data_IF_303036588201
#
_entry.id   IF_303036588201
#
_cell.length_a   1.000
_cell.length_b   1.000
_cell.length_c   1.000
_cell.angle_alpha   90.00
_cell.angle_beta   90.00
_cell.angle_gamma   90.00
#
_symmetry.space_group_name_H-M   'P 1'
#
loop_
_entity.id
_entity.type
_entity.pdbx_description
1 polymer ?
#
# COMPACT_ATOMS: atom_id res chain seq x y z
N UNK A 1 -10.10 -8.67 -38.91
CA UNK A 1 -9.13 -9.70 -39.49
C UNK A 1 -8.34 -9.89 -39.38
N UNK A 2 -7.65 -10.27 -38.34
CA UNK A 2 -6.05 -10.31 -37.32
C UNK A 2 -5.79 -11.75 -37.46
N UNK A 3 -4.85 -12.18 -38.27
CA UNK A 3 -4.53 -13.54 -38.04
C UNK A 3 -3.22 -13.83 -37.27
N UNK A 4 -3.99 -15.03 -36.78
CA UNK A 4 -2.66 -16.36 -35.83
C UNK A 4 -1.75 -15.92 -36.32
N UNK A 5 -0.25 -15.67 -36.08
CA UNK A 5 1.16 -16.10 -35.47
C UNK A 5 1.92 -15.55 -34.77
N UNK A 6 2.65 -16.55 -33.76
CA UNK A 6 3.15 -15.65 -32.70
C UNK A 6 4.32 -14.87 -33.08
N UNK A 7 4.35 -13.69 -32.25
CA UNK A 7 5.38 -12.74 -32.14
C UNK A 7 5.29 -12.04 -31.32
N UNK A 8 4.96 -12.62 -29.86
CA UNK A 8 4.83 -11.49 -28.43
C UNK A 8 6.04 -10.84 -28.60
N UNK A 9 7.28 -10.98 -28.91
CA UNK A 9 8.23 -11.01 -28.64
C UNK A 9 8.98 -9.63 -29.13
N UNK A 10 8.12 -9.35 -30.25
CA UNK A 10 8.70 -8.37 -31.01
C UNK A 10 8.10 -6.90 -31.53
N UNK A 11 6.84 -6.93 -30.96
CA UNK A 11 6.13 -6.13 -30.86
C UNK A 11 6.58 -4.38 -30.22
N UNK A 12 6.96 -4.77 -29.64
CA UNK A 12 7.77 -3.30 -28.19
C UNK A 12 8.73 -2.84 -28.46
N UNK A 13 9.08 -3.21 -30.00
CA UNK A 13 10.58 -2.20 -30.35
C UNK A 13 10.94 -2.04 -31.32
N UNK A 14 9.24 -1.16 -32.12
CA UNK A 14 8.80 -0.82 -33.06
C UNK A 14 8.92 0.90 -32.79
N UNK A 15 9.81 1.98 -33.13
CA UNK A 15 9.42 3.11 -32.95
C UNK A 15 7.95 3.89 -33.22
N UNK A 16 7.87 3.65 -34.40
CA UNK A 16 6.64 3.47 -34.69
C UNK A 16 5.23 3.40 -34.31
N UNK A 17 5.24 2.50 -33.85
CA UNK A 17 3.84 1.83 -33.07
C UNK A 17 4.00 2.52 -31.47
N UNK A 18 5.33 2.64 -30.99
CA UNK A 18 5.45 3.61 -29.85
C UNK A 18 4.79 4.67 -30.43
N UNK A 19 5.61 5.47 -31.01
CA UNK A 19 4.68 6.94 -31.17
C UNK A 19 3.72 7.10 -31.53
N UNK A 20 2.52 6.26 -32.50
CA UNK A 20 1.40 5.99 -32.71
C UNK A 20 0.43 5.91 -31.28
N UNK A 21 1.06 4.56 -30.60
CA UNK A 21 0.59 4.29 -28.88
C UNK A 21 0.76 5.69 -28.10
N UNK A 22 1.20 6.49 -28.13
CA UNK A 22 1.79 8.02 -27.41
C UNK A 22 1.00 8.73 -28.02
N UNK A 23 0.68 9.19 -29.25
CA UNK A 23 -0.67 10.08 -30.22
C UNK A 23 -1.78 9.10 -29.46
N UNK A 24 -2.50 8.17 -29.59
CA UNK A 24 -3.62 7.56 -29.35
C UNK A 24 -3.64 7.64 -27.89
N UNK A 25 -3.35 8.20 -27.10
CA UNK A 25 -2.94 8.29 -25.36
C UNK A 25 -3.09 9.86 -24.94
N UNK A 26 -2.29 10.64 -26.05
CA UNK A 26 -2.49 11.90 -25.77
C UNK A 26 -3.71 12.53 -26.74
N UNK A 27 -4.21 11.57 -27.46
CA UNK A 27 -5.56 12.19 -28.20
C UNK A 27 -6.69 11.96 -26.56
N UNK A 28 -6.73 10.79 -26.09
CA UNK A 28 -7.71 10.34 -25.61
C UNK A 28 -7.70 10.97 -24.37
N UNK A 29 -6.87 11.74 -23.15
CA UNK A 29 -6.55 12.43 -22.50
C UNK A 29 -6.98 13.91 -22.93
N UNK A 30 -7.07 14.45 -23.93
CA UNK A 30 -7.62 15.86 -24.23
C UNK A 30 -9.08 15.60 -24.65
N UNK A 31 -9.56 14.30 -24.54
CA UNK A 31 -10.80 13.97 -24.86
C UNK A 31 -11.51 14.20 -23.55
N UNK A 32 -12.53 15.21 -24.35
CA UNK A 32 -13.70 15.39 -22.50
C UNK A 32 -13.72 13.66 -22.05
N UNK A 33 -14.78 13.21 -22.88
CA UNK A 33 -14.84 11.58 -22.19
C UNK A 33 -13.60 10.95 -22.38
N UNK A 34 -12.86 10.94 -23.16
CA UNK A 34 -11.37 9.46 -22.87
C UNK A 34 -11.50 9.14 -21.86
N UNK A 35 -11.75 9.32 -20.45
CA UNK A 35 -11.67 8.82 -19.32
C UNK A 35 -12.66 7.27 -19.28
N UNK A 36 -14.16 8.25 -19.68
CA UNK A 36 -15.27 7.21 -19.67
C UNK A 36 -15.06 5.71 -20.41
N UNK A 37 -14.51 6.26 -21.93
CA UNK A 37 -14.17 5.20 -22.79
C UNK A 37 -12.76 4.50 -22.64
N UNK A 38 -11.91 4.78 -21.48
CA UNK A 38 -11.22 4.04 -21.20
C UNK A 38 -11.57 3.20 -20.05
N UNK A 39 -12.42 3.60 -19.01
CA UNK A 39 -13.32 2.23 -18.16
C UNK A 39 -13.68 1.43 -18.95
N UNK A 40 -15.02 2.03 -19.71
CA UNK A 40 -15.59 0.55 -20.67
C UNK A 40 -14.82 0.10 -21.15
N UNK A 41 -13.51 0.77 -21.97
CA UNK A 41 -12.55 -0.59 -22.78
C UNK A 41 -11.96 -1.44 -21.85
N UNK A 42 -12.11 -0.75 -20.76
CA UNK A 42 -11.08 -2.21 -19.20
C UNK A 42 -12.04 -3.17 -18.96
N UNK A 43 -13.16 -2.57 -18.45
CA UNK A 43 -14.61 -3.44 -17.90
C UNK A 43 -15.05 -4.08 -19.17
N UNK A 44 -14.87 -4.16 -20.41
CA UNK A 44 -15.56 -4.34 -21.69
C UNK A 44 -14.86 -5.85 -21.76
N UNK A 45 -16.15 -6.89 -22.65
CA UNK A 45 -16.29 -8.04 -23.03
C UNK A 45 -14.42 -9.04 -23.33
N UNK A 46 -13.67 -7.97 -23.89
CA UNK A 46 -12.71 -8.00 -24.64
C UNK A 46 -11.30 -7.71 -23.16
N UNK A 47 -11.20 -8.22 -22.29
CA UNK A 47 -9.67 -7.74 -21.57
C UNK A 47 -8.62 -7.36 -22.19
N UNK A 48 -8.09 -6.08 -22.52
CA UNK A 48 -7.31 -5.56 -23.51
C UNK A 48 -6.02 -6.15 -22.78
N UNK A 49 -4.81 -6.35 -23.96
CA UNK A 49 -3.28 -6.52 -23.37
C UNK A 49 -2.97 -5.80 -21.92
N UNK A 50 -1.95 -6.50 -21.67
CA UNK A 50 -1.56 -5.44 -20.18
C UNK A 50 -1.01 -4.14 -20.14
N UNK A 51 -0.57 -3.86 -21.61
CA UNK A 51 0.03 -2.70 -21.96
C UNK A 51 -0.85 -1.40 -21.78
N UNK A 52 -1.83 -1.97 -22.76
CA UNK A 52 -3.16 -1.56 -23.09
C UNK A 52 -4.05 -0.56 -21.76
N UNK A 53 -3.97 -1.81 -20.75
CA UNK A 53 -4.48 -1.74 -19.72
C UNK A 53 -4.20 -0.38 -18.85
N UNK A 54 -2.80 -0.56 -18.78
CA UNK A 54 -1.78 0.63 -18.16
C UNK A 54 -2.03 2.05 -19.05
N UNK A 55 -2.07 2.36 -20.23
CA UNK A 55 -2.33 3.24 -21.16
C UNK A 55 -3.92 3.90 -20.71
N UNK A 56 -5.06 2.95 -20.66
CA UNK A 56 -6.07 2.92 -20.13
C UNK A 56 -6.05 4.04 -18.70
N UNK A 57 -5.29 3.30 -18.08
CA UNK A 57 -4.84 3.52 -16.54
C UNK A 57 -4.58 5.00 -16.58
N UNK A 58 -4.10 5.67 -17.08
CA UNK A 58 -2.77 7.01 -17.48
C UNK A 58 -3.90 8.15 -17.69
N UNK A 59 -4.79 7.26 -19.16
CA UNK A 59 -6.01 8.68 -19.03
C UNK A 59 -6.86 8.56 -17.67
N UNK A 60 -7.33 7.40 -17.24
CA UNK A 60 -8.01 7.54 -16.07
C UNK A 60 -7.37 8.52 -14.86
N UNK A 61 -5.85 8.27 -14.55
CA UNK A 61 -5.44 8.85 -13.44
C UNK A 61 -5.19 10.36 -13.80
N UNK A 62 -4.90 10.73 -15.43
CA UNK A 62 -5.29 12.22 -16.02
C UNK A 62 -6.30 13.03 -15.56
N UNK A 63 -7.39 12.34 -15.47
CA UNK A 63 -8.78 12.44 -15.13
C UNK A 63 -8.96 12.50 -13.68
N UNK A 64 -8.55 12.03 -12.92
CA UNK A 64 -8.21 11.84 -11.30
C UNK A 64 -7.97 12.72 -10.62
N UNK A 65 -6.79 13.00 -11.25
CA UNK A 65 -5.92 14.45 -10.86
C UNK A 65 -6.31 15.81 -11.45
N UNK A 66 -7.16 15.68 -12.36
CA UNK A 66 -7.22 17.01 -12.99
C UNK A 66 -8.94 17.69 -12.58
N UNK A 67 -9.87 16.87 -12.39
CA UNK A 67 -11.38 17.17 -13.06
C UNK A 67 -12.19 16.25 -12.12
N UNK A 68 -11.86 14.81 -10.95
CA UNK A 68 -12.59 14.30 -10.55
C UNK A 68 -13.16 14.96 -9.44
N UNK A 69 -12.25 15.94 -8.70
CA UNK A 69 -12.56 16.72 -7.08
C UNK A 69 -13.96 17.43 -7.72
N UNK A 70 -14.48 17.85 -8.58
CA UNK A 70 -15.86 18.74 -9.34
C UNK A 70 -16.29 17.85 -9.65
N UNK A 71 -16.49 16.81 -9.84
CA UNK A 71 -17.31 15.55 -11.13
C UNK A 71 -18.51 15.96 -10.06
N UNK A 72 -20.00 15.07 -11.02
CA UNK A 72 -20.87 15.30 -10.71
C UNK A 72 -21.07 13.39 -10.02
N UNK A 73 -22.28 13.79 -9.38
CA UNK A 73 -22.75 12.08 -8.73
C UNK A 73 -22.46 11.08 -9.83
N UNK A 74 -22.61 11.30 -11.30
CA UNK A 74 -22.91 10.04 -12.21
C UNK A 74 -21.22 9.64 -12.48
N UNK A 75 -20.69 10.65 -12.15
CA UNK A 75 -18.96 10.39 -13.26
C UNK A 75 -18.18 9.77 -11.65
N UNK A 76 -18.50 10.14 -10.33
CA UNK A 76 -18.21 9.49 -9.38
C UNK A 76 -18.77 8.18 -9.20
N UNK A 77 -20.16 7.76 -9.57
CA UNK A 77 -20.60 6.00 -9.77
C UNK A 77 -19.89 5.49 -10.51
N UNK A 78 -19.47 5.92 -11.96
CA UNK A 78 -18.60 5.33 -12.77
C UNK A 78 -17.34 4.79 -12.51
N UNK A 79 -16.45 5.87 -11.37
CA UNK A 79 -15.06 5.39 -11.08
C UNK A 79 -15.71 4.40 -9.87
N UNK A 80 -16.19 4.63 -8.83
CA UNK A 80 -16.43 3.45 -7.81
C UNK A 80 -17.03 1.93 -8.17
N UNK A 81 -17.95 2.11 -9.82
CA UNK A 81 -18.39 0.66 -9.92
C UNK A 81 -16.81 0.17 -10.92
N UNK A 82 -16.20 1.11 -11.67
CA UNK A 82 -14.91 0.34 -12.10
C UNK A 82 -14.30 -0.10 -11.23
N UNK A 83 -13.90 0.57 -10.05
CA UNK A 83 -13.17 -0.23 -8.53
C UNK A 83 -13.72 -1.21 -7.80
N UNK A 84 -15.20 -1.58 -7.71
CA UNK A 84 -15.86 -2.13 -7.49
C UNK A 84 -15.60 -3.73 -8.44
N UNK A 85 -15.70 -3.05 -9.92
CA UNK A 85 -15.50 -4.17 -10.93
C UNK A 85 -14.02 -4.82 -10.86
N UNK A 86 -13.15 -4.20 -10.78
CA UNK A 86 -11.60 -4.60 -10.77
C UNK A 86 -11.51 -5.62 -9.89
N UNK A 87 -12.35 -5.26 -8.58
CA UNK A 87 -11.68 -5.77 -7.38
C UNK A 87 -12.45 -7.87 -6.98
N UNK A 88 -14.00 -7.39 -8.12
CA UNK A 88 -14.68 -8.19 -7.80
C UNK A 88 -13.50 -9.57 -9.37
N UNK A 89 -13.09 -8.80 -10.53
CA UNK A 89 -12.86 -9.69 -11.27
C UNK A 89 -11.31 -10.18 -11.12
N UNK A 90 -10.49 -9.46 -10.41
CA UNK A 90 -9.41 -10.09 -10.14
C UNK A 90 -9.68 -11.17 -8.64
N UNK A 91 -10.89 -11.40 -8.38
CA UNK A 91 -11.14 -12.92 -7.20
C UNK A 91 -11.12 -13.70 -8.22
N UNK A 92 -11.70 -13.58 -9.27
CA UNK A 92 -12.45 -15.07 -10.17
C UNK A 92 -11.51 -14.84 -11.07
N UNK A 93 -10.35 -13.91 -11.68
CA UNK A 93 -9.39 -14.40 -12.61
C UNK A 93 -8.28 -15.75 -12.05
N UNK A 94 -8.63 -16.61 -12.68
CA UNK A 94 -7.29 -17.95 -13.24
C UNK A 94 -5.69 -17.42 -12.90
N UNK A 95 -5.77 -16.03 -13.98
CA UNK A 95 -4.37 -15.37 -13.75
C UNK A 95 -3.75 -14.63 -12.87
N UNK A 96 -2.66 -14.58 -12.59
CA UNK A 96 -2.12 -13.39 -11.72
C UNK A 96 -1.97 -12.38 -12.83
N UNK A 97 -2.31 -10.98 -11.98
CA UNK A 97 -2.08 -9.87 -13.07
C UNK A 97 -0.38 -9.42 -12.76
N UNK A 98 0.36 -8.61 -13.81
CA UNK A 98 1.54 -7.98 -14.00
C UNK A 98 2.14 -7.21 -12.94
N UNK A 99 2.68 -7.49 -12.03
CA UNK A 99 3.20 -6.30 -10.86
C UNK A 99 3.42 -4.65 -11.29
N UNK A 100 3.01 -4.54 -12.49
CA UNK A 100 3.53 -3.01 -12.89
C UNK A 100 1.68 -2.70 -13.10
N UNK A 101 0.36 -3.11 -13.31
CA UNK A 101 -0.71 -2.98 -13.73
C UNK A 101 -0.97 -3.21 -12.12
N UNK A 102 -1.10 -3.77 -11.32
CA UNK A 102 -1.21 -4.05 -9.78
C UNK A 102 -0.73 -2.90 -8.59
N UNK A 103 0.71 -2.86 -9.27
CA UNK A 103 1.05 -0.78 -8.64
C UNK A 103 0.42 0.04 -9.08
N UNK A 104 0.37 0.17 -10.63
CA UNK A 104 -0.77 1.35 -11.16
C UNK A 104 -2.33 1.25 -10.64
N UNK A 105 -2.79 0.46 -10.59
CA UNK A 105 -3.98 -0.21 -10.13
C UNK A 105 -4.56 0.18 -8.23
N UNK A 106 -3.23 0.10 -7.48
CA UNK A 106 -3.27 0.32 -6.14
C UNK A 106 -2.91 1.85 -5.98
N UNK A 107 -2.29 2.23 -7.02
CA UNK A 107 -2.52 4.22 -7.10
C UNK A 107 -3.19 4.57 -7.52
N UNK A 108 -4.52 4.29 -8.48
CA UNK A 108 -5.77 4.69 -8.81
C UNK A 108 -6.82 4.47 -7.83
N UNK A 109 -6.78 3.32 -6.80
CA UNK A 109 -7.29 3.64 -5.31
C UNK A 109 -7.22 4.57 -4.71
N UNK A 110 -5.90 4.34 -4.67
CA UNK A 110 -4.62 5.60 -3.78
C UNK A 110 -5.42 7.33 -3.79
N UNK A 111 -5.44 7.53 -5.38
CA UNK A 111 -6.14 8.71 -5.63
C UNK A 111 -7.83 8.92 -5.30
N UNK A 112 -8.47 7.72 -5.42
CA UNK A 112 -9.43 7.51 -5.42
C UNK A 112 -10.25 7.69 -4.11
N UNK A 113 -9.67 7.31 -3.12
CA UNK A 113 -9.49 7.05 -1.65
C UNK A 113 -9.41 8.93 -1.39
N UNK A 114 -8.08 8.91 -1.84
CA UNK A 114 -7.97 10.61 -1.20
C UNK A 114 -9.08 11.76 -1.84
N UNK A 115 -9.83 11.40 -2.77
CA UNK A 115 -11.06 12.53 -3.29
C UNK A 115 -12.03 12.08 -2.61
N UNK A 116 -12.35 10.52 -2.32
CA UNK A 116 -14.11 10.53 -1.84
C UNK A 116 -13.95 9.85 -0.58
N UNK A 117 -13.04 9.85 0.48
CA UNK A 117 -12.76 9.08 1.45
C UNK A 117 -12.61 10.79 2.52
N UNK A 118 -13.52 10.87 3.68
CA UNK A 118 -14.40 10.45 4.22
C UNK A 118 -16.08 10.94 3.45
N UNK A 119 -15.93 11.93 2.71
CA UNK A 119 -17.47 12.49 2.93
C UNK A 119 -18.11 11.75 1.64
N UNK A 120 -17.30 11.64 0.40
CA UNK A 120 -18.14 10.46 -0.43
C UNK A 120 -18.18 9.11 -0.62
N UNK A 121 -17.20 8.61 0.24
CA UNK A 121 -17.66 7.42 0.42
C UNK A 121 -16.63 6.41 1.74
N UNK A 122 -17.47 6.64 3.02
CA UNK A 122 -16.85 6.31 4.13
C UNK A 122 -16.50 4.59 4.11
N UNK A 123 -17.88 3.85 3.51
CA UNK A 123 -17.71 2.62 3.22
C UNK A 123 -16.16 2.19 2.87
N UNK A 124 -15.31 2.57 1.78
CA UNK A 124 -14.33 2.51 0.93
C UNK A 124 -13.77 1.27 0.76
N UNK A 125 -12.98 1.13 2.47
CA UNK A 125 -12.33 -0.62 2.50
C UNK A 125 -13.32 -1.69 2.60
N UNK A 126 -14.79 -1.21 3.43
CA UNK A 126 -15.53 -2.30 3.43
C UNK A 126 -15.65 -3.03 2.13
N UNK A 127 -16.38 -1.78 1.77
CA UNK A 127 -17.04 -2.30 0.45
C UNK A 127 -16.03 -2.97 -0.91
N UNK A 128 -14.90 -2.96 -0.56
CA UNK A 128 -13.78 -3.62 -1.70
C UNK A 128 -13.19 -4.42 -1.05
N UNK A 129 -12.79 -4.88 -0.04
CA UNK A 129 -12.42 -5.88 1.20
C UNK A 129 -12.22 -6.36 1.94
N UNK A 130 -13.05 -5.99 2.51
CA UNK A 130 -13.87 -6.29 4.23
C UNK A 130 -15.32 -7.46 3.93
N UNK A 131 -16.07 -6.61 2.74
CA UNK A 131 -17.36 -7.86 2.68
C UNK A 131 -17.24 -8.44 2.21
N UNK A 132 -15.71 -9.56 2.06
CA UNK A 132 -15.90 -10.96 1.47
C UNK A 132 -14.44 -11.15 2.18
N UNK A 133 -13.68 -12.74 1.63
CA UNK A 133 -12.85 -13.28 2.04
C UNK A 133 -11.25 -12.47 2.05
N UNK A 134 -10.57 -11.45 2.95
CA UNK A 134 -9.39 -10.81 2.50
C UNK A 134 -8.63 -11.33 2.59
N UNK A 135 -8.80 -12.65 3.17
CA UNK A 135 -7.37 -14.04 3.31
C UNK A 135 -7.12 -14.94 2.02
N UNK A 136 -8.07 -14.78 1.06
CA UNK A 136 -7.45 -14.77 -0.32
C UNK A 136 -6.19 -14.12 -0.23
N UNK A 137 -5.39 -14.87 -1.00
CA UNK A 137 -3.70 -14.34 -1.54
C UNK A 137 -4.13 -13.36 -2.44
N UNK A 138 -4.63 -13.58 -3.74
CA UNK A 138 -4.56 -12.43 -4.34
C UNK A 138 -5.30 -10.95 -4.06
N UNK A 139 -5.97 -11.28 -3.23
CA UNK A 139 -7.13 -10.04 -2.53
C UNK A 139 -6.02 -9.37 -1.47
N UNK A 140 -5.52 -10.16 -0.79
CA UNK A 140 -4.46 -9.50 0.37
C UNK A 140 -3.59 -9.02 -0.11
N UNK A 141 -3.11 -9.20 -1.25
CA UNK A 141 -1.46 -8.60 -1.68
C UNK A 141 -2.02 -7.51 -2.29
N UNK A 142 -3.23 -7.37 -3.13
CA UNK A 142 -3.58 -5.97 -3.87
C UNK A 142 -4.09 -4.82 -2.99
N UNK A 143 -4.98 -5.31 -1.30
CA UNK A 143 -5.00 -4.43 -0.31
C UNK A 143 -3.96 -3.94 0.15
N UNK A 144 -2.83 -5.20 0.47
CA UNK A 144 -1.76 -4.75 1.28
C UNK A 144 -1.26 -3.43 -0.10
N UNK A 145 -1.61 -3.70 -1.02
CA UNK A 145 -0.46 -3.03 -1.67
C UNK A 145 -1.42 -1.50 -1.96
N UNK A 146 -2.52 -1.39 -1.79
CA UNK A 146 -3.26 -0.51 -1.85
C UNK A 146 -3.36 0.43 -0.68
N UNK A 147 -3.04 -0.01 0.58
CA UNK A 147 -2.53 0.52 1.63
C UNK A 147 -1.33 1.24 1.95
N UNK A 148 -0.27 0.62 1.21
CA UNK A 148 1.23 1.41 0.86
C UNK A 148 1.00 2.34 -0.17
N UNK A 149 -0.24 2.06 -1.22
CA UNK A 149 -0.22 3.45 -1.94
C UNK A 149 -0.85 4.61 -1.28
N UNK A 150 -1.76 4.01 -0.50
CA UNK A 150 -2.90 5.25 0.66
C UNK A 150 -1.71 6.16 1.72
N UNK A 151 -0.95 5.31 1.62
CA UNK A 151 0.47 6.08 2.95
C UNK A 151 1.05 6.92 1.94
N UNK A 152 1.68 6.56 0.52
CA UNK A 152 2.07 7.55 -0.37
C UNK A 152 1.55 8.71 -0.41
N UNK A 153 0.16 8.43 -1.19
CA UNK A 153 -1.07 9.76 -1.19
C UNK A 153 -1.21 10.75 0.36
N UNK A 154 -1.49 9.44 1.37
CA UNK A 154 -2.06 10.44 2.41
C UNK A 154 -1.52 10.56 3.90
N UNK A 155 -0.09 9.49 3.96
CA UNK A 155 0.32 9.49 5.40
C UNK A 155 1.92 10.04 5.21
N UNK A 156 2.94 9.53 3.90
CA UNK A 156 3.73 9.99 4.47
C UNK A 156 4.64 10.89 4.36
N UNK A 157 5.13 11.81 5.28
CA UNK A 157 5.52 12.93 5.67
C UNK A 157 6.58 13.45 4.76
N UNK A 158 7.62 12.65 4.00
CA UNK A 158 8.45 13.45 3.20
C UNK A 158 7.97 13.41 2.20
N UNK A 159 7.20 13.77 1.42
CA UNK A 159 6.30 14.06 0.22
C UNK A 159 6.06 15.33 0.30
N UNK A 160 7.00 16.59 0.18
CA UNK A 160 6.62 17.71 -0.21
C UNK A 160 4.92 18.08 -0.36
N UNK A 161 3.93 18.43 0.27
CA UNK A 161 2.89 18.88 -0.34
C UNK A 161 2.21 20.18 -0.03
N UNK A 162 1.43 20.62 -0.62
CA UNK A 162 0.56 22.03 -0.55
C UNK A 162 -0.21 21.90 0.76
N UNK A 163 -0.55 23.24 1.34
CA UNK A 163 -1.31 23.60 2.34
C UNK A 163 -2.60 23.15 2.24
N UNK A 164 -3.19 22.93 0.93
CA UNK A 164 -4.49 22.46 0.55
C UNK A 164 -4.45 20.64 0.90
N UNK A 165 -3.67 20.31 0.25
CA UNK A 165 -3.61 18.86 0.59
C UNK A 165 -3.15 18.35 1.95
N UNK A 166 -2.48 19.00 2.56
CA UNK A 166 -1.87 18.92 3.79
C UNK A 166 -3.18 18.94 4.96
N UNK A 167 -4.08 19.90 4.89
CA UNK A 167 -5.32 20.24 5.40
C UNK A 167 -6.18 19.09 4.85
N UNK A 168 -6.35 18.56 3.68
CA UNK A 168 -6.81 17.45 3.39
C UNK A 168 -6.73 15.79 4.14
N UNK A 169 -5.35 16.02 3.91
CA UNK A 169 -4.87 14.54 4.31
C UNK A 169 -5.11 13.99 6.00
N UNK A 170 -4.63 15.67 6.66
CA UNK A 170 -5.28 15.30 8.14
C UNK A 170 -6.89 15.16 8.33
N UNK A 171 -7.76 15.67 8.08
CA UNK A 171 -9.25 15.19 7.87
C UNK A 171 -9.10 13.58 7.35
N UNK A 172 -8.63 13.40 6.61
CA UNK A 172 -8.60 12.03 6.24
C UNK A 172 -8.04 10.97 6.63
N UNK A 173 -6.44 11.40 7.64
CA UNK A 173 -6.16 10.40 8.81
C UNK A 173 -7.29 10.48 10.05
N UNK A 174 -7.84 11.70 10.53
CA UNK A 174 -8.89 11.44 11.83
C UNK A 174 -10.12 10.92 11.34
N UNK A 175 -10.53 10.76 9.69
CA UNK A 175 -11.45 9.82 9.42
C UNK A 175 -11.28 8.28 9.51
N UNK A 176 -10.37 7.89 9.22
CA UNK A 176 -9.26 6.69 9.02
C UNK A 176 -9.34 5.94 10.75
N UNK A 177 -9.08 6.80 11.27
CA UNK A 177 -8.87 6.01 13.09
C UNK A 177 -10.36 5.86 13.19
N UNK A 178 -11.10 7.00 13.28
CA UNK A 178 -12.51 6.74 13.78
C UNK A 178 -13.41 5.46 13.18
N UNK A 179 -12.83 5.65 11.29
CA UNK A 179 -14.10 4.68 10.73
C UNK A 179 -12.93 3.18 10.50
N UNK A 180 -12.26 3.34 10.21
CA UNK A 180 -11.75 2.10 9.79
C UNK A 180 -10.13 1.47 10.32
N UNK A 181 -9.59 2.23 10.88
CA UNK A 181 -7.99 1.77 10.94
C UNK A 181 -7.80 0.57 11.65
N UNK A 182 -9.13 0.47 12.99
CA UNK A 182 -9.69 -0.91 13.85
C UNK A 182 -9.62 -1.99 13.13
N UNK A 183 -10.26 -2.18 11.81
CA UNK A 183 -10.45 -3.35 10.86
C UNK A 183 -9.40 -3.39 9.90
N UNK A 184 -8.70 -2.45 9.52
CA UNK A 184 -7.16 -2.41 8.84
C UNK A 184 -6.16 -3.06 9.70
N UNK A 185 -6.39 -2.24 11.23
CA UNK A 185 -4.75 -3.04 12.18
C UNK A 185 -4.90 -4.78 12.11
N UNK A 186 -6.52 -5.01 12.56
CA UNK A 186 -6.80 -6.39 12.67
C UNK A 186 -6.47 -7.38 11.44
N UNK A 187 -6.82 -6.79 10.29
CA UNK A 187 -6.63 -7.28 8.84
C UNK A 187 -4.97 -7.66 9.06
N UNK A 188 -4.54 -6.95 9.32
CA UNK A 188 -3.10 -7.73 9.27
C UNK A 188 -2.43 -9.20 9.88
N UNK A 189 -2.77 -9.49 10.83
CA UNK A 189 -2.77 -10.39 11.70
C UNK A 189 -3.80 -11.42 11.07
N UNK A 190 -4.87 -11.29 10.45
CA UNK A 190 -5.89 -12.12 10.28
C UNK A 190 -5.03 -13.07 8.40
N UNK A 191 -4.84 -11.80 7.82
CA UNK A 191 -4.06 -12.21 6.86
C UNK A 191 -2.60 -12.83 6.89
N UNK A 192 -1.74 -12.55 7.90
CA UNK A 192 -0.95 -13.34 8.39
C UNK A 192 -0.54 -14.37 8.55
N UNK A 193 -1.62 -14.87 9.53
CA UNK A 193 -1.91 -15.68 10.02
C UNK A 193 -2.51 -17.18 8.93
N UNK A 194 -3.33 -16.66 8.17
CA UNK A 194 -3.93 -17.46 6.71
C UNK A 194 -3.12 -17.86 5.77
N UNK A 195 -2.11 -16.63 5.87
CA UNK A 195 -0.74 -17.15 4.52
C UNK A 195 0.28 -17.14 5.23
N UNK A 196 0.34 -17.78 6.13
CA UNK A 196 1.95 -17.68 7.08
C UNK A 196 2.92 -18.40 6.36
N UNK A 197 3.14 -18.74 5.12
CA UNK A 197 3.53 -19.44 4.77
C UNK A 197 4.43 -18.58 3.16
N UNK A 198 3.77 -17.42 3.17
CA UNK A 198 3.95 -16.36 1.91
C UNK A 198 5.10 -15.40 2.32
N UNK A 199 6.29 -15.88 2.07
CA UNK A 199 6.87 -14.41 2.34
C UNK A 199 6.37 -13.01 2.28
N UNK A 200 6.00 -12.70 0.93
CA UNK A 200 5.83 -12.04 0.47
C UNK A 200 4.76 -11.11 0.51
N UNK A 201 3.84 -11.72 1.18
CA UNK A 201 2.53 -11.30 1.66
C UNK A 201 3.09 -10.64 3.13
N UNK A 202 3.96 -12.01 4.03
CA UNK A 202 4.22 -11.02 5.33
C UNK A 202 5.53 -10.31 5.25
N UNK A 203 6.03 -10.06 4.13
CA UNK A 203 7.02 -8.13 3.70
C UNK A 203 5.91 -7.19 3.67
N UNK A 204 4.67 -7.57 2.94
CA UNK A 204 3.81 -6.31 2.60
C UNK A 204 3.23 -6.21 3.98
N UNK A 205 2.97 -7.38 5.11
CA UNK A 205 2.19 -6.83 6.26
C UNK A 205 3.12 -6.11 7.09
N UNK A 206 4.37 -6.35 7.10
CA UNK A 206 5.07 -5.98 7.86
C UNK A 206 5.92 -3.74 7.56
N UNK A 207 5.30 -4.23 6.17
CA UNK A 207 5.58 -2.59 5.24
C UNK A 207 4.57 -2.03 5.55
N UNK A 208 3.23 -2.03 6.20
CA UNK A 208 2.38 -2.05 6.39
C UNK A 208 2.24 -1.13 7.77
N UNK A 209 2.63 -2.28 8.54
CA UNK A 209 2.75 -1.59 9.94
C UNK A 209 4.02 -0.56 10.14
N UNK A 210 5.13 -0.83 9.80
CA UNK A 210 6.14 -0.09 9.55
C UNK A 210 5.69 1.26 8.81
N UNK A 211 5.02 1.45 7.97
CA UNK A 211 4.40 3.30 7.55
C UNK A 211 3.08 3.82 8.37
N UNK A 212 2.14 2.83 9.16
CA UNK A 212 0.92 3.39 9.92
C UNK A 212 1.31 3.53 11.55
N UNK A 213 1.99 3.13 11.67
CA UNK A 213 2.64 2.97 13.19
C UNK A 213 2.57 4.46 13.79
N UNK A 214 3.63 5.28 13.47
CA UNK A 214 4.12 6.79 13.45
C UNK A 214 2.08 7.60 13.82
N UNK A 215 1.15 7.22 13.35
CA UNK A 215 0.42 8.75 13.11
C UNK A 215 -1.12 7.39 13.68
N UNK A 216 -1.05 6.23 14.46
CA UNK A 216 -2.57 5.04 14.39
C UNK A 216 -2.13 5.20 15.94
N UNK A 217 -3.16 4.40 16.49
CA UNK A 217 -3.36 4.16 17.75
C UNK A 217 -2.03 3.33 18.32
N UNK A 218 -1.28 3.31 19.62
CA UNK A 218 -0.25 2.73 19.91
C UNK A 218 -0.82 1.26 20.10
N UNK A 219 -1.92 0.74 21.03
CA UNK A 219 -2.63 0.06 21.22
C UNK A 219 -2.69 -1.31 20.17
N UNK A 220 -2.60 -0.52 18.96
CA UNK A 220 -3.02 -1.27 17.69
C UNK A 220 -1.98 -2.23 17.31
N UNK A 221 -0.93 -1.48 17.24
CA UNK A 221 0.49 -1.92 16.67
C UNK A 221 1.02 -2.22 17.63
N UNK A 222 1.80 -1.76 19.38
CA UNK A 222 2.52 -2.41 20.03
C UNK A 222 1.96 -3.02 21.38
N UNK A 223 1.03 -4.06 21.22
CA UNK A 223 0.54 -5.29 21.92
C UNK A 223 1.24 -6.71 21.67
N UNK A 224 1.00 -7.09 22.12
CA UNK A 224 1.45 -8.73 22.99
C UNK A 224 0.85 -9.64 21.35
N UNK A 225 0.06 -9.55 20.70
CA UNK A 225 -0.07 -10.32 19.68
C UNK A 225 1.04 -9.47 18.16
N UNK A 226 0.81 -8.31 18.06
CA UNK A 226 1.73 -7.39 17.00
C UNK A 226 3.29 -7.50 17.35
N UNK A 227 3.89 -7.57 18.31
CA UNK A 227 4.92 -7.98 19.06
C UNK A 227 5.34 -9.32 18.75
N UNK A 228 4.96 -9.89 18.93
CA UNK A 228 4.86 -12.00 18.88
C UNK A 228 4.86 -11.52 17.03
N UNK A 229 4.17 -11.55 16.37
CA UNK A 229 4.07 -11.86 15.26
C UNK A 229 5.42 -10.98 14.86
N UNK A 230 5.95 -9.57 14.76
CA UNK A 230 6.85 -8.82 14.24
C UNK A 230 7.81 -9.82 14.71
N UNK A 231 8.41 -10.18 15.83
CA UNK A 231 9.23 -11.07 16.55
C UNK A 231 9.62 -12.17 15.72
N UNK A 232 8.57 -12.75 15.19
CA UNK A 232 8.37 -14.23 14.97
C UNK A 232 9.23 -14.19 13.27
N UNK A 233 9.17 -12.90 12.90
CA UNK A 233 10.12 -12.54 11.23
C UNK A 233 10.81 -12.10 11.17
N UNK A 234 11.88 -12.05 12.22
CA UNK A 234 13.50 -11.81 12.20
C UNK A 234 14.21 -13.34 11.78
N UNK A 235 13.37 -14.65 12.11
CA UNK A 235 14.20 -16.06 11.75
C UNK A 235 14.31 -16.21 9.96
N UNK A 236 13.50 -15.45 9.54
CA UNK A 236 13.63 -15.73 8.14
C UNK A 236 14.19 -14.73 7.37
N UNK A 237 15.21 -14.84 6.62
CA UNK A 237 16.35 -13.81 5.98
C UNK A 237 15.19 -12.93 5.08
N UNK A 238 14.30 -13.45 4.50
CA UNK A 238 13.36 -13.06 3.61
C UNK A 238 12.42 -11.80 4.07
N UNK A 239 12.23 -11.83 5.45
CA UNK A 239 11.43 -11.09 6.35
C UNK A 239 11.71 -10.11 7.28
N UNK A 240 13.17 -10.13 7.27
CA UNK A 240 13.82 -9.92 8.66
C UNK A 240 13.97 -8.11 8.41
N UNK A 241 14.53 -7.83 7.00
CA UNK A 241 14.57 -6.70 7.18
C UNK A 241 13.31 -5.97 7.34
N UNK A 242 12.05 -6.11 6.64
CA UNK A 242 10.72 -5.54 6.85
C UNK A 242 10.62 -5.68 8.11
N UNK A 243 11.27 -6.43 9.27
CA UNK A 243 10.55 -6.94 10.39
C UNK A 243 11.32 -5.62 11.44
N UNK A 244 12.57 -5.69 11.05
CA UNK A 244 13.45 -4.69 11.15
C UNK A 244 13.12 -3.48 11.08
N UNK A 245 12.35 -2.38 9.91
CA UNK A 245 11.61 -1.29 9.49
C UNK A 245 10.63 -1.29 10.69
N UNK A 246 9.55 -2.51 10.82
CA UNK A 246 8.49 -2.43 11.76
C UNK A 246 8.75 -2.04 12.89
N UNK A 247 10.02 -2.02 13.41
CA UNK A 247 10.37 -2.51 14.87
C UNK A 247 10.99 -0.40 14.81
N UNK A 248 11.47 -0.49 14.00
CA UNK A 248 12.38 1.06 13.64
C UNK A 248 11.06 1.85 14.23
N UNK A 249 10.04 1.76 12.90
CA UNK A 249 8.97 2.62 13.16
C UNK A 249 7.94 2.63 14.04
N UNK A 250 7.97 1.75 15.15
CA UNK A 250 7.08 1.64 16.34
C UNK A 250 8.30 2.36 17.32
N UNK A 251 9.82 2.58 17.07
CA UNK A 251 10.69 3.41 18.21
C UNK A 251 10.56 4.64 18.05
N UNK A 252 10.37 5.03 16.82
CA UNK A 252 10.57 6.00 16.47
C UNK A 252 9.44 7.38 16.45
N UNK A 253 8.04 6.32 16.75
CA UNK A 253 6.83 7.16 17.15
C UNK A 253 6.83 8.28 17.85
N UNK A 254 5.92 9.48 16.99
CA UNK A 254 5.74 10.86 18.20
C UNK A 254 5.13 10.01 19.44
N UNK A 255 5.88 10.68 20.89
CA UNK A 255 5.12 10.57 21.68
C UNK A 255 5.46 11.35 23.05
N UNK A 256 4.98 11.70 24.07
CA UNK A 256 5.42 11.73 25.11
C UNK A 256 6.82 11.18 25.57
N UNK A 257 7.88 11.72 26.32
CA UNK A 257 9.15 11.74 26.74
C UNK A 257 8.84 10.18 27.67
N UNK A 258 7.99 10.16 28.76
CA UNK A 258 7.93 9.47 29.67
C UNK A 258 7.38 7.94 28.62
N UNK A 259 6.42 8.51 28.37
CA UNK A 259 5.63 6.28 27.36
C UNK A 259 7.08 6.41 26.60
N UNK A 260 7.25 6.93 25.90
CA UNK A 260 8.18 6.98 24.65
C UNK A 260 9.55 5.96 25.75
N UNK A 261 9.94 6.03 26.86
CA UNK A 261 11.05 5.64 27.07
C UNK A 261 10.51 4.07 27.65
N UNK A 262 9.58 4.25 28.21
CA UNK A 262 8.57 3.05 28.70
C UNK A 262 8.47 1.56 27.43
N UNK A 263 8.03 2.39 26.55
CA UNK A 263 8.28 1.45 25.16
C UNK A 263 9.22 0.68 24.67
N UNK A 264 10.45 1.85 24.37
CA UNK A 264 11.64 1.16 24.14
C UNK A 264 12.38 0.86 24.88
N UNK A 265 11.81 0.34 26.12
CA UNK A 265 12.58 -0.47 27.27
C UNK A 265 11.46 -1.46 27.32
N UNK A 266 10.81 -1.67 26.81
CA UNK A 266 9.87 -3.25 26.64
C UNK A 266 10.03 -3.58 25.24
N UNK A 267 10.42 -2.44 24.16
CA UNK A 267 11.17 -3.53 23.17
C UNK A 267 12.36 -4.13 23.13
N UNK A 268 13.50 -3.30 23.71
CA UNK A 268 14.67 -3.38 24.02
C UNK A 268 14.69 -5.10 24.82
N UNK A 269 13.33 -5.45 25.84
CA UNK A 269 13.80 -6.11 26.22
C UNK A 269 13.14 -7.33 26.00
N UNK A 270 12.73 -7.32 25.32
CA UNK A 270 11.57 -8.39 23.99
C UNK A 270 12.76 -8.62 23.02
N UNK A 271 13.72 -7.62 22.07
CA UNK A 271 14.45 -7.90 21.18
C UNK A 271 15.97 -8.20 21.85
N UNK A 272 16.16 -8.04 23.12
CA UNK A 272 16.94 -9.01 23.80
C UNK A 272 16.90 -10.35 24.32
N UNK A 273 16.05 -10.39 24.96
CA UNK A 273 15.30 -12.08 25.11
C UNK A 273 15.27 -12.64 23.97
N UNK A 274 15.09 -12.50 22.87
CA UNK A 274 14.86 -13.04 21.64
C UNK A 274 16.24 -13.15 20.96
N UNK A 275 17.00 -12.72 21.35
CA UNK A 275 19.21 -12.28 20.59
C UNK A 275 18.87 -11.87 19.89
N UNK A 276 18.29 -10.69 19.57
CA UNK A 276 18.54 -10.00 17.98
C UNK A 276 19.11 -8.73 18.57
N UNK A 277 19.87 -8.38 19.24
CA UNK A 277 20.36 -7.26 19.49
C UNK A 277 22.09 -8.09 20.39
N UNK A 278 22.18 -9.17 19.16
CA UNK A 278 23.48 -9.60 19.47
C UNK A 278 24.52 -9.62 18.63
N UNK A 279 25.41 -9.70 18.23
CA UNK A 279 26.54 -10.22 17.34
C UNK A 279 27.82 -10.80 17.86
N UNK A 280 27.95 -11.76 16.85
CA UNK A 280 28.65 -12.71 17.26
C UNK A 280 29.81 -13.12 15.82
N UNK A 281 30.64 -13.63 15.63
CA UNK A 281 31.86 -14.00 15.10
C UNK A 281 31.15 -14.66 13.51
N UNK A 282 30.29 -15.44 13.88
CA UNK A 282 29.32 -15.98 12.89
C UNK A 282 28.14 -15.29 11.99
N UNK A 283 27.68 -14.16 12.52
CA UNK A 283 26.63 -13.47 11.66
C UNK A 283 27.30 -13.01 10.47
N UNK A 284 25.95 -12.94 9.48
CA UNK A 284 26.78 -12.38 8.34
C UNK A 284 26.39 -10.97 8.12
N UNK A 285 26.89 -10.17 7.21
CA UNK A 285 26.41 -8.41 6.90
C UNK A 285 25.04 -8.27 7.05
N UNK A 286 24.05 -9.02 6.74
CA UNK A 286 22.54 -8.68 6.77
C UNK A 286 22.34 -8.75 8.57
N UNK A 287 22.61 -9.78 8.93
CA UNK A 287 22.30 -9.82 10.78
C UNK A 287 22.80 -8.40 11.01
N UNK A 288 24.74 -7.97 10.93
CA UNK A 288 24.99 -7.35 11.71
C UNK A 288 24.37 -5.88 11.49
N UNK A 289 24.20 -5.55 10.01
CA UNK A 289 23.26 -4.55 9.75
C UNK A 289 21.85 -4.15 10.46
N UNK A 290 21.53 -5.16 10.25
CA UNK A 290 20.12 -5.48 11.08
C UNK A 290 20.23 -4.84 12.69
N UNK A 291 21.28 -5.76 13.44
CA UNK A 291 21.19 -5.50 14.54
C UNK A 291 21.79 -3.92 15.33
N UNK A 292 22.62 -3.75 13.77
CA UNK A 292 23.15 -1.88 14.12
C UNK A 292 22.26 -0.84 13.59
N UNK A 293 21.57 -1.54 13.09
CA UNK A 293 20.06 -0.57 12.89
C UNK A 293 19.02 -0.63 14.39
N UNK A 294 18.65 -1.92 14.62
CA UNK A 294 18.14 -1.71 15.73
C UNK A 294 18.67 -0.81 16.93
N UNK A 295 19.50 -1.06 17.57
CA UNK A 295 20.62 -0.25 18.40
C UNK A 295 20.67 1.06 18.15
N UNK A 296 21.17 1.47 16.99
CA UNK A 296 21.08 2.64 16.56
C UNK A 296 19.51 3.30 16.92
N UNK A 297 18.64 2.82 16.43
CA UNK A 297 17.11 3.88 16.63
C UNK A 297 17.08 3.42 18.03
N UNK A 298 17.21 2.39 18.92
CA UNK A 298 16.63 2.54 19.97
C UNK A 298 17.89 3.96 21.10
N UNK A 299 19.28 3.98 20.71
CA UNK A 299 20.47 4.79 21.13
C UNK A 299 19.72 6.51 20.78
N UNK A 300 18.90 6.72 19.30
CA UNK A 300 18.70 7.63 19.07
C UNK A 300 17.53 8.21 19.86
N UNK A 301 16.49 7.50 19.76
CA UNK A 301 15.24 7.57 20.37
C UNK A 301 15.50 8.28 22.62
N UNK A 302 16.33 7.04 22.38
CA UNK A 302 16.92 7.65 24.30
C UNK A 302 17.32 8.91 24.05
N UNK A 303 18.13 9.34 23.52
CA UNK A 303 18.88 10.39 23.14
C UNK A 303 17.65 11.54 23.01
N UNK A 304 16.88 11.62 21.93
CA UNK A 304 15.97 12.63 22.00
C UNK A 304 14.92 12.83 22.88
N UNK A 305 15.02 11.47 23.74
CA UNK A 305 13.95 11.86 24.78
C UNK A 305 14.50 12.66 26.19
N UNK A 306 15.94 12.33 26.04
CA UNK A 306 16.81 13.13 27.17
C UNK A 306 17.07 14.79 27.10
N UNK A 307 16.88 15.12 25.74
CA UNK A 307 16.69 16.14 25.34
C UNK A 307 15.26 17.01 25.82
N UNK A 308 14.11 16.70 26.05
CA UNK A 308 12.93 17.23 26.20
C UNK A 308 12.57 16.71 27.43
#
# INVERSE_FOLDING_TARGET
MFGTNGSAGIAVTDPTKQEEIYRALETLKKDELGWKKSVESFIGPHKPPPEEQFLLLQVIEDFLNKRYHSSNSQDVAIIRNFLLHYTKTSRSSPEDQPVFLTNKMAHIFSLVFAADFPERWSTFFNDLFFNDNITDRKIAFFYLKVLLAVDVEVVNRDIQRTKLESDRNIKIKDAMREICINEIAKSWLSIANSLSGDDVIQCLILENIASYVDWIELDLVANDYVMTYIISKFQNSATSEAATSAVCGLLEKGMPAEKKVGLALTIMAVLRNSGLLTVNDNNDEDEVTRVGSLVNTLGLVLLDVQNK
#
